data_IF_673024431317
#
_entry.id   IF_673024431317
#
_cell.length_a   1.000
_cell.length_b   1.000
_cell.length_c   1.000
_cell.angle_alpha   90.00
_cell.angle_beta   90.00
_cell.angle_gamma   90.00
#
_symmetry.space_group_name_H-M   'P 1'
#
loop_
_entity.id
_entity.type
_entity.pdbx_description
1 polymer ?
#
# COMPACT_ATOMS: atom_id res chain seq x y z
N UNK A 1 11.06 11.19 11.99
CA UNK A 1 9.93 11.59 11.53
C UNK A 1 9.14 11.03 10.31
N UNK A 2 8.55 11.36 9.80
CA UNK A 2 7.48 10.13 8.86
C UNK A 2 7.93 10.63 7.46
N UNK A 3 8.13 10.02 6.19
CA UNK A 3 7.92 10.62 4.72
C UNK A 3 7.08 9.54 4.02
N UNK A 4 6.91 10.10 3.33
CA UNK A 4 6.16 9.11 2.16
C UNK A 4 7.05 9.46 0.85
N UNK A 5 7.32 8.04 0.68
CA UNK A 5 8.52 8.02 -0.44
C UNK A 5 8.15 7.54 -1.96
N UNK A 6 7.76 7.77 -3.01
CA UNK A 6 7.23 7.22 -4.45
C UNK A 6 8.64 6.72 -4.72
N UNK A 7 8.70 4.91 -4.72
CA UNK A 7 9.98 4.31 -5.61
C UNK A 7 9.29 4.21 -7.03
N UNK A 8 8.74 4.25 -7.15
CA UNK A 8 8.03 4.02 -8.68
C UNK A 8 6.56 4.52 -8.86
N UNK A 9 6.53 5.15 -10.12
CA UNK A 9 5.12 5.65 -10.61
C UNK A 9 4.69 5.40 -11.99
N UNK A 10 3.32 5.52 -12.30
CA UNK A 10 3.21 4.88 -13.83
C UNK A 10 2.62 3.45 -14.19
N UNK A 11 2.38 3.50 -15.50
CA UNK A 11 2.08 2.49 -16.29
C UNK A 11 2.75 1.24 -16.07
N UNK A 12 4.27 1.49 -15.85
CA UNK A 12 4.94 0.52 -15.89
C UNK A 12 5.29 -0.05 -14.18
N UNK A 13 4.83 0.44 -13.41
CA UNK A 13 4.71 0.12 -12.05
C UNK A 13 4.68 1.10 -11.16
N UNK A 14 4.08 0.90 -10.02
CA UNK A 14 3.67 1.54 -8.64
C UNK A 14 4.25 0.85 -7.80
N UNK A 15 4.71 1.54 -6.80
CA UNK A 15 5.50 1.10 -5.54
C UNK A 15 5.76 2.59 -4.79
N UNK A 16 5.25 2.62 -3.41
CA UNK A 16 5.55 3.87 -2.18
C UNK A 16 5.56 3.10 -1.32
N UNK A 17 6.53 3.90 -0.19
CA UNK A 17 6.62 3.36 1.22
C UNK A 17 6.30 4.43 2.18
N UNK A 18 5.67 4.77 2.80
CA UNK A 18 5.36 5.00 4.44
C UNK A 18 6.55 4.64 5.59
N UNK A 19 7.01 5.76 5.90
CA UNK A 19 8.18 5.24 7.37
C UNK A 19 8.20 6.30 7.98
N UNK A 20 8.31 5.94 9.09
CA UNK A 20 8.43 6.55 10.67
C UNK A 20 9.84 6.49 10.89
N UNK A 21 11.19 6.70 11.03
CA UNK A 21 12.38 5.84 11.30
C UNK A 21 12.76 5.16 10.38
N UNK A 22 12.88 3.84 11.15
CA UNK A 22 12.94 2.14 10.56
C UNK A 22 11.96 1.86 10.00
N UNK A 23 10.44 1.92 10.61
CA UNK A 23 9.33 1.36 10.55
C UNK A 23 8.77 1.81 9.41
N UNK A 24 8.53 0.68 8.86
CA UNK A 24 7.38 1.29 7.63
C UNK A 24 6.26 0.39 6.91
N UNK A 25 5.71 0.29 6.03
CA UNK A 25 4.56 0.01 5.44
C UNK A 25 5.16 0.10 3.63
N UNK A 26 4.36 -0.80 2.93
CA UNK A 26 4.57 -0.61 1.39
C UNK A 26 3.36 -0.59 0.70
N UNK A 27 2.98 0.15 0.48
CA UNK A 27 1.98 0.59 -0.89
C UNK A 27 1.86 -0.20 -2.19
N UNK A 28 1.25 -0.91 -2.54
CA UNK A 28 1.29 -1.77 -3.97
C UNK A 28 2.62 -1.71 -4.34
N UNK A 29 3.05 -3.08 -5.34
CA UNK A 29 4.21 -3.50 -5.72
C UNK A 29 4.21 -3.80 -7.15
N UNK A 30 3.83 -3.17 -7.86
CA UNK A 30 3.99 -2.81 -9.20
C UNK A 30 4.96 -3.44 -10.11
N UNK A 31 6.31 -3.90 -10.00
CA UNK A 31 7.86 -3.93 -10.28
C UNK A 31 8.39 -5.33 -9.48
N UNK A 32 9.02 -5.86 -10.56
CA UNK A 32 9.96 -7.12 -10.33
C UNK A 32 10.37 -6.91 -8.60
N UNK A 33 11.12 -7.85 -7.95
CA UNK A 33 11.33 -7.79 -6.57
C UNK A 33 12.98 -7.75 -6.35
N UNK A 34 13.69 -8.07 -7.70
CA UNK A 34 15.01 -7.32 -7.23
C UNK A 34 15.08 -5.60 -7.61
N UNK A 35 13.93 -5.03 -8.71
CA UNK A 35 13.74 -3.86 -8.42
C UNK A 35 13.62 -3.12 -7.14
N UNK A 36 12.38 -3.58 -7.27
CA UNK A 36 11.99 -3.29 -5.28
C UNK A 36 12.84 -3.16 -4.21
N UNK A 37 13.84 -4.50 -4.36
CA UNK A 37 14.72 -5.05 -2.63
C UNK A 37 15.79 -3.88 -3.13
N UNK A 38 16.21 -3.44 -4.56
CA UNK A 38 17.45 -2.68 -4.59
C UNK A 38 16.68 -1.22 -4.12
N UNK A 39 15.56 -0.83 -4.17
CA UNK A 39 15.31 0.91 -3.28
C UNK A 39 15.21 0.50 -2.24
N UNK A 40 14.48 -0.37 -1.76
CA UNK A 40 14.52 -0.56 -0.17
C UNK A 40 15.96 -0.33 0.51
N UNK A 41 16.53 -1.39 -0.04
CA UNK A 41 18.48 -1.46 0.92
C UNK A 41 18.93 -0.41 0.29
N UNK A 42 18.19 0.79 -0.78
CA UNK A 42 19.05 2.39 -1.08
C UNK A 42 18.85 2.99 -0.19
N UNK A 43 17.28 2.88 0.61
CA UNK A 43 16.77 3.89 1.60
C UNK A 43 17.37 3.30 3.08
N UNK A 44 18.03 2.04 2.86
CA UNK A 44 18.50 1.49 4.13
C UNK A 44 17.51 1.12 4.87
N UNK A 45 16.34 0.59 4.38
CA UNK A 45 14.71 -0.35 5.19
C UNK A 45 15.12 -1.75 4.77
N UNK A 46 15.05 -2.60 5.83
CA UNK A 46 15.36 -3.95 6.33
C UNK A 46 13.87 -4.24 6.25
N UNK A 47 13.68 -5.57 5.70
CA UNK A 47 12.72 -6.17 5.28
C UNK A 47 11.77 -6.86 7.12
N UNK A 48 12.61 -6.67 7.67
CA UNK A 48 12.59 -6.86 9.15
C UNK A 48 11.41 -5.97 9.86
N UNK A 49 11.29 -4.64 9.03
CA UNK A 49 11.04 -3.50 9.99
C UNK A 49 9.60 -3.24 9.44
N UNK A 50 9.66 -3.73 8.27
CA UNK A 50 8.31 -3.45 7.22
C UNK A 50 7.24 -4.35 8.09
N UNK A 51 5.68 -3.44 8.43
CA UNK A 51 4.66 -4.26 8.76
C UNK A 51 3.78 -4.89 7.55
N UNK A 52 3.88 -4.53 6.59
CA UNK A 52 2.53 -5.02 5.82
C UNK A 52 2.94 -4.44 4.44
N UNK A 53 2.37 -4.91 3.34
CA UNK A 53 1.66 -4.14 1.96
C UNK A 53 0.33 -3.86 1.95
N UNK A 54 -0.01 -2.74 1.74
CA UNK A 54 -1.36 -2.17 1.24
C UNK A 54 -1.61 -2.34 0.05
N UNK A 55 -2.56 -3.23 -0.92
CA UNK A 55 -2.96 -2.70 -1.94
C UNK A 55 -4.03 -2.23 -2.20
N UNK A 56 -4.05 -1.51 -3.68
CA UNK A 56 -4.90 -0.49 -4.02
C UNK A 56 -6.08 -0.97 -4.43
N UNK A 57 -5.74 -1.88 -5.94
CA UNK A 57 -6.35 -2.94 -6.81
C UNK A 57 -5.39 -3.79 -7.25
N UNK A 58 -6.18 -4.51 -7.79
CA UNK A 58 -5.43 -5.52 -8.49
C UNK A 58 -5.17 -5.20 -10.47
N UNK A 59 -4.78 -4.51 -10.53
CA UNK A 59 -4.12 -3.93 -11.73
C UNK A 59 -2.16 -4.68 -11.82
N UNK A 60 -2.16 -4.83 -12.76
CA UNK A 60 -0.79 -5.90 -13.09
C UNK A 60 0.39 -4.85 -12.50
N UNK A 61 0.36 -3.36 -12.89
CA UNK A 61 1.30 -2.71 -12.49
C UNK A 61 1.22 -1.87 -11.23
N UNK A 62 0.13 -2.75 -10.19
CA UNK A 62 0.17 -2.70 -8.87
C UNK A 62 0.69 -3.70 -7.68
N UNK A 63 0.70 -4.96 -8.77
CA UNK A 63 0.64 -6.36 -7.99
C UNK A 63 1.62 -7.18 -8.55
N UNK A 64 2.23 -6.46 -9.66
CA UNK A 64 2.86 -8.33 -10.76
C UNK A 64 4.35 -8.27 -9.68
N UNK A 65 4.58 -7.92 -8.93
CA UNK A 65 5.88 -8.24 -8.11
C UNK A 65 5.28 -8.77 -6.88
N UNK A 66 4.47 -8.86 -6.78
CA UNK A 66 4.15 -9.42 -4.89
C UNK A 66 4.61 -10.75 -4.88
N UNK A 67 4.16 -11.64 -5.88
CA UNK A 67 4.35 -13.13 -6.04
C UNK A 67 5.46 -13.71 -5.73
N UNK A 68 6.73 -12.67 -6.24
CA UNK A 68 8.08 -13.18 -5.97
C UNK A 68 8.55 -12.73 -4.89
N UNK A 69 8.49 -11.69 -4.49
CA UNK A 69 8.99 -11.07 -3.89
C UNK A 69 8.23 -11.57 -1.73
N UNK A 70 7.30 -12.12 -2.03
CA UNK A 70 6.15 -12.48 -0.89
C UNK A 70 6.57 -14.43 -0.80
N UNK A 71 7.31 -14.93 -1.67
CA UNK A 71 7.55 -16.02 -1.55
C UNK A 71 9.28 -15.78 -0.99
N UNK A 72 10.29 -14.76 -1.36
CA UNK A 72 11.15 -14.19 -0.33
C UNK A 72 10.98 -13.84 1.21
N UNK A 73 10.31 -12.84 1.33
CA UNK A 73 10.10 -11.88 2.15
C UNK A 73 8.57 -12.06 2.73
N UNK A 74 8.21 -13.02 3.38
CA UNK A 74 6.24 -13.24 3.92
C UNK A 74 5.72 -11.68 4.71
N UNK A 75 4.86 -11.78 3.99
CA UNK A 75 4.44 -10.35 4.97
C UNK A 75 3.02 -10.08 5.04
N UNK A 76 2.43 -9.56 5.68
CA UNK A 76 0.76 -9.45 5.78
C UNK A 76 0.33 -9.05 4.38
N UNK A 77 -0.69 -9.30 3.83
CA UNK A 77 -1.22 -8.29 2.84
C UNK A 77 -2.72 -7.27 3.05
N UNK A 78 -2.61 -6.36 3.09
CA UNK A 78 -3.48 -5.44 3.11
C UNK A 78 -4.71 -5.38 2.03
N UNK A 79 -6.12 -5.29 2.28
CA UNK A 79 -6.81 -4.47 1.10
C UNK A 79 -8.05 -4.58 1.25
N UNK A 80 -9.24 -4.00 0.18
CA UNK A 80 -10.20 -4.43 0.24
C UNK A 80 -10.75 -6.33 -0.02
N UNK A 81 -11.80 -6.64 0.25
CA UNK A 81 -12.09 -7.65 -0.30
C UNK A 81 -11.79 -8.48 -1.42
N UNK A 82 -12.75 -7.59 -2.46
CA UNK A 82 -12.49 -7.78 -3.99
C UNK A 82 -11.31 -7.76 -4.28
N UNK A 83 -10.43 -7.19 -3.91
CA UNK A 83 -9.09 -7.20 -4.38
C UNK A 83 -7.93 -8.45 -3.63
N UNK A 84 -8.21 -8.48 -2.35
CA UNK A 84 -7.41 -9.96 -1.34
C UNK A 84 -7.93 -11.34 -2.09
N UNK A 85 -9.49 -11.36 -2.32
CA UNK A 85 -9.96 -12.31 -3.32
C UNK A 85 -9.43 -12.93 -4.13
N UNK A 86 -9.04 -11.55 -5.66
CA UNK A 86 -8.81 -11.44 -6.84
C UNK A 86 -6.89 -12.11 -6.62
N UNK A 87 -6.25 -12.01 -5.93
CA UNK A 87 -4.95 -11.88 -5.31
C UNK A 87 -4.76 -13.42 -5.25
N UNK A 88 -6.13 -13.99 -4.21
CA UNK A 88 -6.03 -15.60 -3.57
C UNK A 88 -5.86 -16.34 -4.71
N UNK A 89 -7.60 -15.83 -5.26
CA UNK A 89 -7.64 -16.92 -6.60
C UNK A 89 -7.00 -17.16 -7.36
N UNK A 90 -5.79 -16.02 -7.82
CA UNK A 90 -4.85 -15.96 -9.19
C UNK A 90 -3.44 -16.37 -8.41
N UNK A 91 -3.65 -17.06 -7.17
CA UNK A 91 -2.14 -17.62 -6.49
C UNK A 91 -1.02 -16.51 -6.46
N UNK A 92 -1.59 -15.19 -6.62
CA UNK A 92 -0.76 -13.70 -6.38
C UNK A 92 0.09 -13.85 -5.19
N UNK A 93 -0.67 -14.31 -3.90
CA UNK A 93 -0.33 -13.97 -2.25
C UNK A 93 0.21 -15.67 -2.32
N UNK A 94 1.18 -16.04 -1.75
CA UNK A 94 1.28 -17.31 -1.08
C UNK A 94 0.94 -17.72 0.03
N UNK A 95 0.14 -18.65 -0.24
CA UNK A 95 -0.35 -19.27 1.38
C UNK A 95 0.37 -19.05 2.61
N UNK A 96 1.59 -18.72 2.29
CA UNK A 96 2.46 -18.57 3.54
C UNK A 96 2.06 -17.14 4.21
N UNK A 97 1.30 -16.24 3.24
CA UNK A 97 1.11 -14.97 3.95
C UNK A 97 -0.37 -14.35 4.29
N UNK A 98 -0.42 -14.17 5.35
CA UNK A 98 -1.41 -13.50 5.66
C UNK A 98 -2.33 -12.62 4.64
N UNK A 99 -3.56 -12.56 4.46
CA UNK A 99 -4.57 -11.64 3.69
C UNK A 99 -5.13 -11.12 4.83
N UNK A 100 -5.58 -9.70 5.18
CA UNK A 100 -6.32 -8.79 5.99
C UNK A 100 -7.14 -8.11 5.09
N UNK A 101 -8.28 -8.35 5.30
CA UNK A 101 -9.53 -7.58 4.79
C UNK A 101 -9.61 -6.37 6.10
N UNK A 102 -9.66 -4.46 5.66
CA UNK A 102 -9.95 -3.80 6.15
C UNK A 102 -11.02 -3.36 5.88
N UNK A 103 -11.75 -3.22 7.32
CA UNK A 103 -13.51 -2.70 7.07
C UNK A 103 -13.85 -1.71 6.92
N UNK A 104 -12.81 -0.04 6.76
CA UNK A 104 -12.90 1.13 6.33
C UNK A 104 -12.86 1.79 7.81
N UNK A 105 -12.98 1.85 8.98
CA UNK A 105 -12.36 2.12 10.23
C UNK A 105 -11.12 2.07 10.48
N UNK A 106 -10.33 3.00 11.01
CA UNK A 106 -8.73 2.86 11.21
C UNK A 106 -8.55 1.31 12.10
N UNK A 107 -7.34 0.99 11.63
CA UNK A 107 -7.09 -0.42 12.14
C UNK A 107 -5.35 -0.63 12.36
N UNK A 108 -4.79 -1.09 13.24
CA UNK A 108 -3.38 -1.03 13.01
C UNK A 108 -2.78 -2.18 12.05
N UNK A 109 -2.12 -1.06 11.64
CA UNK A 109 -0.80 -2.13 10.67
C UNK A 109 0.58 -1.68 11.68
N UNK A 110 1.34 -2.70 11.86
CA UNK A 110 2.09 -2.06 13.10
C UNK A 110 2.34 -0.83 14.18
N UNK A 111 2.82 -0.03 13.92
CA UNK A 111 2.97 1.26 14.42
C UNK A 111 1.87 2.27 13.77
N UNK A 112 1.42 2.10 12.39
CA UNK A 112 0.86 2.95 11.48
C UNK A 112 -0.98 2.69 11.74
N UNK A 113 -2.20 3.85 12.15
CA UNK A 113 -3.02 3.74 11.62
C UNK A 113 -3.00 3.45 10.44
N UNK A 114 -4.27 3.04 9.75
CA UNK A 114 -4.68 2.91 8.78
C UNK A 114 -5.75 2.78 8.13
N UNK A 115 -6.84 3.73 7.66
CA UNK A 115 -8.11 3.43 7.30
C UNK A 115 -8.21 3.46 5.76
N UNK A 116 -8.87 2.70 4.88
CA UNK A 116 -9.06 2.35 3.56
C UNK A 116 -10.24 3.18 3.38
N UNK A 117 -10.05 3.78 1.77
CA UNK A 117 -11.55 4.38 1.40
C UNK A 117 -11.71 4.42 0.01
N UNK A 118 -12.88 4.14 -0.46
CA UNK A 118 -13.38 3.66 -1.87
C UNK A 118 -12.62 5.00 -2.52
N UNK A 119 -12.13 4.35 -4.13
CA UNK A 119 -11.69 5.28 -5.29
C UNK A 119 -12.39 5.27 -6.32
N UNK A 120 -12.45 6.27 -7.40
CA UNK A 120 -13.50 6.28 -8.48
C UNK A 120 -12.07 5.41 -9.43
N UNK A 121 -12.41 4.59 -10.16
CA UNK A 121 -12.22 3.34 -10.86
C UNK A 121 -12.79 2.49 -11.75
N UNK A 122 -12.20 1.85 -12.64
CA UNK A 122 -12.75 0.98 -13.79
C UNK A 122 -12.44 -0.20 -13.07
N UNK A 123 -11.97 -0.89 -11.70
CA UNK A 123 -12.05 -2.46 -11.02
C UNK A 123 -12.60 -1.60 -9.51
N UNK A 124 -12.69 -2.28 -8.68
CA UNK A 124 -12.91 -2.07 -7.46
C UNK A 124 -11.20 -1.37 -7.00
N UNK A 125 -11.18 -0.09 -6.41
CA UNK A 125 -9.91 0.56 -5.96
C UNK A 125 -10.39 1.00 -4.95
N UNK A 126 -9.37 1.48 -3.77
CA UNK A 126 -8.79 2.04 -2.53
C UNK A 126 -7.51 2.99 -2.58
N UNK A 127 -7.75 4.04 -1.62
CA UNK A 127 -7.05 4.65 -1.22
C UNK A 127 -6.68 4.33 0.27
N UNK A 128 -5.87 5.12 0.65
CA UNK A 128 -5.61 5.18 1.81
C UNK A 128 -4.90 6.33 2.77
N UNK A 129 -5.42 6.36 4.26
CA UNK A 129 -5.57 7.52 4.87
C UNK A 129 -4.50 6.60 6.36
N UNK A 130 -3.06 7.25 6.34
CA UNK A 130 -2.20 6.58 7.61
C UNK A 130 -2.00 7.89 8.52
N UNK A 131 -2.33 7.40 9.23
CA UNK A 131 -1.77 8.12 10.87
C UNK A 131 -0.24 7.16 11.45
N UNK A 132 0.69 7.82 11.13
CA UNK A 132 1.48 7.70 11.59
C UNK A 132 2.24 7.69 13.46
N UNK A 133 3.39 6.71 13.48
CA UNK A 133 3.70 7.00 15.15
C UNK A 133 3.83 8.04 15.74
N UNK A 134 4.72 9.27 14.77
CA UNK A 134 5.06 10.80 14.89
C UNK A 134 3.81 11.53 15.03
N UNK A 135 2.74 10.86 14.65
CA UNK A 135 0.99 11.95 14.85
C UNK A 135 1.04 12.71 13.89
N UNK A 136 1.78 12.16 12.81
CA UNK A 136 1.17 12.98 11.19
C UNK A 136 0.27 12.10 10.43
N UNK A 137 -0.50 12.74 9.56
CA UNK A 137 -1.62 12.16 8.80
C UNK A 137 -1.29 12.42 7.38
N UNK A 138 -1.21 11.18 6.81
CA UNK A 138 -1.19 11.02 5.37
C UNK A 138 -2.05 10.52 4.32
N UNK A 139 -2.33 10.82 3.20
CA UNK A 139 -3.60 10.26 2.43
C UNK A 139 -3.12 10.06 1.21
N UNK A 140 -2.96 8.80 0.99
CA UNK A 140 -2.31 8.15 -0.72
C UNK A 140 -3.24 7.28 -1.54
N UNK A 141 -4.14 8.38 -2.63
CA UNK A 141 -5.24 7.71 -3.55
C UNK A 141 -4.66 7.83 -4.80
N UNK A 142 -4.27 6.82 -5.64
CA UNK A 142 -3.77 6.62 -7.10
C UNK A 142 -5.02 6.10 -7.81
N UNK A 143 -4.95 6.79 -9.23
CA UNK A 143 -5.90 6.04 -10.41
C UNK A 143 -7.29 6.55 -9.89
N UNK A 144 -7.63 7.89 -9.81
CA UNK A 144 -8.80 8.40 -9.50
C UNK A 144 -9.08 9.31 -10.36
N UNK A 145 -10.69 8.61 -11.13
CA UNK A 145 -11.34 8.95 -11.94
C UNK A 145 -11.79 10.22 -11.76
N UNK A 146 -12.56 10.49 -10.69
CA UNK A 146 -12.70 12.09 -9.75
C UNK A 146 -12.67 11.89 -8.71
N UNK A 147 -13.04 12.96 -7.91
CA UNK A 147 -13.26 13.07 -6.31
C UNK A 147 -14.00 13.38 -6.10
N UNK A 148 -14.35 12.08 -5.54
CA UNK A 148 -15.71 11.49 -4.41
C UNK A 148 -15.55 11.86 -3.42
N UNK A 149 -17.02 11.97 -2.54
CA UNK A 149 -17.02 12.75 -0.99
C UNK A 149 -16.56 11.63 -0.50
N UNK A 150 -16.00 10.43 -0.14
CA UNK A 150 -15.01 9.53 0.58
C UNK A 150 -14.05 10.11 0.34
N UNK A 151 -12.96 10.40 -0.78
CA UNK A 151 -11.67 11.33 -0.84
C UNK A 151 -12.04 12.25 -0.43
N UNK A 152 -12.79 13.00 -0.65
CA UNK A 152 -12.63 14.43 0.06
C UNK A 152 -12.77 14.28 1.62
N UNK A 153 -13.20 13.52 2.08
CA UNK A 153 -13.17 13.52 3.52
C UNK A 153 -11.70 13.19 3.54
N UNK A 154 -11.22 11.86 3.03
CA UNK A 154 -10.01 11.20 3.32
C UNK A 154 -8.94 12.47 3.30
N UNK A 155 -9.08 13.52 2.04
CA UNK A 155 -8.08 14.80 1.73
C UNK A 155 -8.03 15.51 3.38
N UNK A 156 -9.39 15.67 4.19
CA UNK A 156 -9.14 16.72 4.97
C UNK A 156 -8.08 16.46 6.22
N UNK A 157 -7.64 17.46 6.42
CA UNK A 157 -6.76 17.87 7.39
C UNK A 157 -5.67 16.80 7.62
N UNK A 158 -5.02 16.22 6.18
CA UNK A 158 -3.82 16.00 6.16
C UNK A 158 -2.33 16.53 6.43
N UNK A 159 -1.30 16.03 6.81
CA UNK A 159 -0.29 16.91 6.67
C UNK A 159 0.96 16.30 5.22
N UNK A 160 0.05 15.16 4.63
CA UNK A 160 0.46 15.19 2.99
C UNK A 160 -0.04 14.75 2.46
N UNK A 161 -0.41 14.69 1.20
CA UNK A 161 -1.26 14.35 -0.07
C UNK A 161 -0.31 13.73 -0.89
N UNK A 162 -0.50 12.23 -1.32
CA UNK A 162 -0.22 11.86 -2.50
C UNK A 162 -1.48 11.58 -3.23
N UNK A 163 -1.39 12.25 -4.59
CA UNK A 163 -2.75 11.83 -5.28
C UNK A 163 -2.45 11.52 -6.85
N UNK A 164 -2.80 10.27 -7.58
CA UNK A 164 -2.43 10.37 -9.24
C UNK A 164 -3.48 10.15 -9.93
#
# INVERSE_FOLDING_TARGET
>A
MSEFISLYSGSSGNCSVVRTGEKYIIIDMGKGVRTTSAALKELGLNISDCAGILVTHEHSDHVKGLATFLKKNPLPVYGADDTLDFLDANGIVPASCELRTLSGGEEDVGDFGVTMFPTSHDVPCVGYRIHTPDNKTMTIATDLGVLTPPVHQALSGCDLVALE
#
